data_IF_760111553912
#
_entry.id   IF_760111553912
#
_cell.length_a   1.000
_cell.length_b   1.000
_cell.length_c   1.000
_cell.angle_alpha   90.00
_cell.angle_beta   90.00
_cell.angle_gamma   90.00
#
_symmetry.space_group_name_H-M   'P 1'
#
loop_
_entity.id
_entity.type
_entity.pdbx_description
1 polymer ?
#
# COMPACT_ATOMS: atom_id res chain seq x y z
N UNK A 1 -8.13 -13.68 -14.15
CA UNK A 1 -7.90 -14.24 -12.96
C UNK A 1 -6.99 -12.97 -11.96
N UNK A 2 -5.89 -12.23 -12.71
CA UNK A 2 -5.03 -11.48 -12.57
C UNK A 2 -4.99 -10.10 -11.73
N UNK A 3 -6.20 -9.53 -11.93
CA UNK A 3 -6.31 -8.49 -11.91
C UNK A 3 -7.53 -8.55 -11.10
N UNK A 4 -8.53 -9.45 -10.46
CA UNK A 4 -8.79 -10.11 -9.30
C UNK A 4 -8.22 -9.91 -8.06
N UNK A 5 -6.85 -11.08 -8.10
CA UNK A 5 -6.03 -10.88 -6.89
C UNK A 5 -5.68 -9.57 -6.74
N UNK A 6 -5.02 -8.34 -7.49
CA UNK A 6 -4.37 -7.25 -7.68
C UNK A 6 -5.13 -6.52 -6.23
N UNK A 7 -6.43 -6.15 -6.88
CA UNK A 7 -8.13 -5.65 -6.18
C UNK A 7 -7.77 -6.30 -4.79
N UNK A 8 -7.76 -7.35 -4.39
CA UNK A 8 -8.01 -7.97 -3.14
C UNK A 8 -6.71 -7.69 -2.35
N UNK A 9 -5.38 -7.81 -2.67
CA UNK A 9 -4.14 -7.06 -2.20
C UNK A 9 -4.33 -5.63 -1.77
N UNK A 10 -4.33 -4.78 -2.68
CA UNK A 10 -5.03 -3.60 -2.23
C UNK A 10 -5.85 -3.37 -1.41
N UNK A 11 -7.21 -3.89 -1.31
CA UNK A 11 -8.03 -4.38 -0.10
C UNK A 11 -7.77 -4.80 1.30
N UNK A 12 -6.55 -5.62 1.05
CA UNK A 12 -6.18 -6.67 2.36
C UNK A 12 -5.17 -5.10 2.94
N UNK A 13 -4.32 -4.91 2.14
CA UNK A 13 -3.57 -3.68 2.65
C UNK A 13 -3.91 -2.34 3.58
N UNK A 14 -4.98 -2.41 2.95
CA UNK A 14 -5.66 -1.17 3.66
C UNK A 14 -6.48 -1.32 4.57
N UNK A 15 -6.93 -2.35 4.43
CA UNK A 15 -7.48 -3.22 5.79
C UNK A 15 -6.61 -3.16 7.54
N UNK A 16 -5.15 -3.72 6.65
CA UNK A 16 -4.66 -3.96 7.71
C UNK A 16 -4.20 -3.15 8.14
N UNK A 17 -3.97 -1.39 7.52
CA UNK A 17 -4.16 0.15 7.90
C UNK A 17 -5.29 0.22 9.11
N UNK A 18 -6.41 -0.32 9.30
CA UNK A 18 -7.53 -0.21 9.89
C UNK A 18 -8.87 0.43 8.60
N UNK A 19 -8.48 0.51 7.53
CA UNK A 19 -9.80 0.83 6.69
C UNK A 19 -10.39 -0.04 6.63
N UNK A 20 -11.92 -0.15 6.56
CA UNK A 20 -13.18 -0.76 6.72
C UNK A 20 -13.25 -1.12 5.60
N UNK A 21 -13.45 -2.25 4.81
CA UNK A 21 -13.21 -3.01 2.65
C UNK A 21 -14.05 -3.54 2.72
N UNK A 22 -15.02 -3.44 2.22
CA UNK A 22 -16.24 -4.67 1.35
C UNK A 22 -16.53 -4.84 -0.06
N UNK A 23 -16.03 -6.20 -0.43
CA UNK A 23 -16.43 -6.85 -1.78
C UNK A 23 -17.64 -6.98 -2.06
N UNK A 24 -17.89 -6.06 -3.04
CA UNK A 24 -19.61 -6.46 -3.83
C UNK A 24 -19.52 -6.87 -5.46
N UNK A 25 -20.29 -7.32 -5.99
CA UNK A 25 -20.63 -7.64 -7.20
C UNK A 25 -19.41 -8.38 -7.55
N UNK A 26 -19.45 -9.81 -6.51
CA UNK A 26 -18.46 -10.59 -7.20
C UNK A 26 -16.90 -9.71 -6.70
N UNK A 27 -16.82 -9.06 -6.15
CA UNK A 27 -15.38 -8.02 -5.75
C UNK A 27 -15.26 -7.38 -7.21
N UNK A 28 -15.97 -6.90 -7.78
CA UNK A 28 -16.18 -5.79 -9.18
C UNK A 28 -16.02 -4.66 -8.59
N UNK A 29 -16.71 -4.33 -7.32
CA UNK A 29 -16.85 -3.03 -6.92
C UNK A 29 -15.82 -3.16 -5.19
N UNK A 30 -15.45 -2.46 -4.74
CA UNK A 30 -14.40 -2.29 -3.46
C UNK A 30 -15.01 -1.03 -3.03
N UNK A 31 -15.68 -1.43 -1.93
CA UNK A 31 -16.23 -0.04 -0.63
C UNK A 31 -15.10 0.22 0.41
N UNK A 32 -14.59 1.30 0.80
CA UNK A 32 -13.64 1.44 1.59
C UNK A 32 -13.94 2.73 2.40
N UNK A 33 -13.81 2.47 3.32
CA UNK A 33 -13.73 3.96 4.60
C UNK A 33 -12.29 3.77 5.52
N UNK A 34 -11.91 5.09 5.01
CA UNK A 34 -10.44 5.30 5.90
C UNK A 34 -10.73 6.05 7.00
N UNK A 35 -12.34 6.26 7.82
CA UNK A 35 -12.22 6.97 8.60
C UNK A 35 -11.12 6.55 9.77
N UNK A 36 -11.27 5.56 10.28
CA UNK A 36 -10.82 4.92 11.78
C UNK A 36 -9.46 4.24 11.15
N UNK A 37 -8.86 4.56 10.75
CA UNK A 37 -7.17 4.37 10.06
C UNK A 37 -6.50 3.99 12.03
N UNK A 38 -5.63 3.34 11.77
CA UNK A 38 -5.29 2.85 13.02
C UNK A 38 -3.55 2.79 13.42
N UNK A 39 -3.30 2.26 12.44
CA UNK A 39 -1.54 1.74 11.74
C UNK A 39 -1.22 2.22 10.94
N UNK A 40 0.30 2.98 11.38
CA UNK A 40 0.81 3.19 10.18
C UNK A 40 1.74 2.33 9.44
N UNK A 41 1.41 0.95 10.04
CA UNK A 41 2.89 0.03 10.22
C UNK A 41 2.00 -0.97 8.52
N UNK A 42 2.54 -1.55 7.66
CA UNK A 42 1.83 -2.03 6.60
C UNK A 42 2.71 -3.17 6.14
N UNK A 43 1.90 -4.54 6.85
CA UNK A 43 2.08 -5.98 6.82
C UNK A 43 2.86 -6.50 5.56
N UNK A 44 4.57 -6.83 6.21
CA UNK A 44 5.08 -7.38 5.32
C UNK A 44 4.40 -8.45 4.61
N UNK A 45 3.79 -9.41 4.87
CA UNK A 45 3.29 -10.65 3.96
C UNK A 45 2.90 -10.12 3.00
N UNK A 46 1.65 -9.09 3.15
CA UNK A 46 0.96 -8.34 1.79
C UNK A 46 1.75 -7.71 0.85
N UNK A 47 2.54 -7.00 1.45
CA UNK A 47 3.67 -6.05 0.90
C UNK A 47 4.02 -6.73 -0.08
N UNK A 48 5.18 -7.59 0.39
CA UNK A 48 5.89 -8.84 -0.59
C UNK A 48 5.18 -9.55 -1.44
N UNK A 49 3.91 -9.13 -1.14
CA UNK A 49 3.14 -10.32 -2.61
C UNK A 49 2.89 -9.00 -3.87
N UNK A 50 2.64 -7.92 -4.00
CA UNK A 50 2.43 -6.89 -4.55
C UNK A 50 3.20 -5.64 -4.59
N UNK A 51 4.12 -5.43 -5.53
CA UNK A 51 5.12 -4.12 -5.67
C UNK A 51 4.29 -3.08 -5.57
N UNK A 52 3.26 -2.85 -5.82
CA UNK A 52 2.27 -1.71 -5.79
C UNK A 52 2.19 -1.59 -4.63
N UNK A 53 1.60 -2.24 -3.19
CA UNK A 53 1.52 -2.29 -2.42
C UNK A 53 2.46 -0.93 -1.18
N UNK A 54 4.00 -0.18 -1.96
CA UNK A 54 4.22 0.72 -1.19
C UNK A 54 3.41 2.14 -1.49
N UNK A 55 2.60 2.18 -2.61
CA UNK A 55 1.65 3.21 -2.63
C UNK A 55 1.05 3.66 -1.63
N UNK A 56 1.26 2.96 -0.32
CA UNK A 56 0.72 3.48 0.50
C UNK A 56 1.79 4.62 1.44
N UNK A 57 2.73 4.50 0.99
CA UNK A 57 3.80 4.97 2.07
C UNK A 57 3.57 6.68 2.16
N UNK A 58 3.05 7.12 0.90
CA UNK A 58 2.88 8.57 0.70
C UNK A 58 1.57 8.86 1.51
N UNK A 59 0.26 8.14 1.73
CA UNK A 59 -0.49 8.65 2.28
C UNK A 59 -0.27 8.75 3.53
N UNK A 60 0.43 7.25 4.09
CA UNK A 60 0.14 7.27 5.48
C UNK A 60 1.58 8.32 5.65
N UNK A 61 2.14 8.71 5.90
CA UNK A 61 3.31 10.02 5.74
C UNK A 61 2.59 11.31 5.87
N UNK A 62 1.61 11.52 5.01
CA UNK A 62 1.14 12.49 5.14
C UNK A 62 -0.23 13.08 6.05
N UNK A 63 -0.65 11.82 6.47
CA UNK A 63 -1.77 11.40 7.40
C UNK A 63 -1.44 11.16 8.69
N UNK A 64 0.21 10.79 9.07
CA UNK A 64 0.18 9.91 10.78
C UNK A 64 1.69 11.00 10.42
N UNK A 65 2.60 11.28 9.67
CA UNK A 65 3.83 11.98 9.92
C UNK A 65 4.56 10.75 10.11
N UNK A 66 4.01 9.80 10.02
CA UNK A 66 5.19 8.29 10.40
C UNK A 66 4.28 7.46 9.24
N UNK A 67 5.36 6.36 9.09
CA UNK A 67 4.92 4.97 8.29
C UNK A 67 6.17 4.27 8.14
N UNK A 68 5.55 2.44 8.80
CA UNK A 68 6.49 1.52 8.14
C UNK A 68 5.79 0.73 7.15
N UNK A 69 7.03 0.82 5.97
CA UNK A 69 6.55 0.35 4.60
C UNK A 69 8.02 -0.59 4.17
N UNK A 70 7.32 -1.74 3.95
CA UNK A 70 8.92 -2.83 3.48
C UNK A 70 8.93 -2.42 2.18
N UNK A 71 10.40 -2.50 1.73
CA UNK A 71 10.27 -2.14 0.43
C UNK A 71 10.59 -3.30 -0.44
N UNK A 72 10.14 -2.99 -1.67
CA UNK A 72 10.23 -4.01 -2.17
C UNK A 72 10.78 -4.90 -2.88
N UNK A 73 11.46 -6.05 -2.86
CA UNK A 73 12.78 -6.55 -3.38
C UNK A 73 12.37 -7.09 -5.10
N UNK A 74 13.51 -7.80 -5.35
CA UNK A 74 13.47 -7.71 -6.95
C UNK A 74 11.81 -8.20 -7.41
N UNK A 75 12.39 -7.97 -9.12
CA UNK A 75 11.14 -8.14 -9.84
C UNK A 75 11.76 -9.38 -11.20
N UNK A 76 10.70 -10.04 -11.93
CA UNK A 76 10.39 -10.97 -12.79
C UNK A 76 10.87 -10.35 -14.09
N UNK A 77 10.96 -8.67 -13.95
CA UNK A 77 10.93 -7.73 -15.14
C UNK A 77 12.53 -7.26 -15.16
N UNK A 78 12.89 -7.25 -13.90
CA UNK A 78 14.06 -6.06 -13.84
C UNK A 78 14.02 -5.63 -12.83
N UNK A 79 15.22 -5.22 -12.31
CA UNK A 79 15.46 -4.07 -11.56
C UNK A 79 14.26 -2.42 -11.44
N UNK A 80 13.58 -2.91 -10.06
CA UNK A 80 12.82 -1.51 -9.98
C UNK A 80 13.18 -1.14 -9.16
N UNK A 81 14.34 -0.01 -8.84
CA UNK A 81 13.99 0.75 -7.52
C UNK A 81 13.20 1.35 -7.04
N UNK A 82 13.05 2.22 -5.86
CA UNK A 82 12.58 2.91 -5.34
C UNK A 82 13.03 4.37 -4.65
N UNK A 83 13.96 4.58 -5.22
CA UNK A 83 15.18 5.70 -5.46
C UNK A 83 14.27 6.78 -5.57
N UNK A 84 13.64 7.02 -6.68
CA UNK A 84 12.64 8.06 -7.26
C UNK A 84 11.47 8.47 -6.10
N UNK A 85 11.30 7.45 -5.25
CA UNK A 85 10.10 7.77 -4.47
C UNK A 85 10.92 8.43 -3.13
N UNK A 86 11.89 8.04 -2.66
CA UNK A 86 12.19 8.32 -1.15
C UNK A 86 13.06 9.54 -1.96
N UNK A 87 13.47 9.97 -2.94
CA UNK A 87 14.22 11.05 -3.24
C UNK A 87 13.09 11.81 -3.43
N UNK A 88 12.23 11.84 -4.24
CA UNK A 88 10.90 12.60 -3.52
C UNK A 88 10.11 12.78 -2.14
N UNK A 89 10.12 12.20 -2.01
CA UNK A 89 9.43 12.21 -0.61
C UNK A 89 10.65 12.91 0.77
N UNK A 90 12.14 12.56 0.46
CA UNK A 90 12.61 13.44 1.11
C UNK A 90 13.15 14.90 0.73
N UNK A 91 12.86 15.46 -0.52
CA UNK A 91 12.84 16.05 -1.15
C UNK A 91 11.41 17.66 -0.62
N UNK A 92 10.50 16.84 -0.42
CA UNK A 92 8.94 17.17 0.57
C UNK A 92 9.00 17.43 1.91
N UNK A 93 10.13 17.11 2.45
CA UNK A 93 10.96 17.33 3.84
C UNK A 93 9.90 15.95 5.10
N UNK A 94 8.93 15.09 3.92
CA UNK A 94 9.14 14.04 4.60
C UNK A 94 9.63 12.86 5.38
N UNK A 95 10.64 13.24 4.61
CA UNK A 95 12.10 12.07 4.96
C UNK A 95 13.33 12.46 5.87
#
# INVERSE_FOLDING_TARGET
>A
MLRFKRYQNSGCITSSLGAEVTFLNGGKVIVMSSHNLNSSHADYDIVRKMRASNLVLGPLLARTGEAVVSLPGGCAIGARPMDLHIGALEALGLL
#
